data_IF_510906634977
#
_entry.id   IF_510906634977
#
_cell.length_a   1.000
_cell.length_b   1.000
_cell.length_c   1.000
_cell.angle_alpha   90.00
_cell.angle_beta   90.00
_cell.angle_gamma   90.00
#
_symmetry.space_group_name_H-M   'P 1'
#
loop_
_entity.id
_entity.type
_entity.pdbx_description
1 polymer ?
#
# COMPACT_ATOMS: atom_id res chain seq x y z
N UNK A 1 -51.13 22.50 -4.08
CA UNK A 1 -50.55 22.11 -5.37
C UNK A 1 -49.18 22.18 -5.02
N UNK A 2 -48.72 21.19 -4.19
CA UNK A 2 -46.98 20.99 -3.70
C UNK A 2 -46.05 20.14 -5.01
N UNK A 3 -44.98 21.04 -5.35
CA UNK A 3 -44.09 20.41 -6.45
C UNK A 3 -42.75 20.04 -6.16
N UNK A 4 -42.63 18.72 -6.05
CA UNK A 4 -41.80 18.01 -5.19
C UNK A 4 -40.77 18.33 -6.02
N UNK A 5 -39.31 18.91 -6.40
CA UNK A 5 -37.97 19.46 -6.49
C UNK A 5 -37.60 18.13 -6.48
N UNK A 6 -37.39 17.51 -7.48
CA UNK A 6 -36.51 16.36 -7.27
C UNK A 6 -34.75 16.51 -7.99
N UNK A 7 -34.08 16.62 -7.14
CA UNK A 7 -32.77 17.56 -6.93
C UNK A 7 -31.87 16.55 -7.82
N UNK A 8 -30.87 16.91 -8.83
CA UNK A 8 -30.42 16.35 -10.20
C UNK A 8 -29.36 15.42 -9.36
N UNK A 9 -28.68 15.76 -8.50
CA UNK A 9 -27.56 15.04 -7.65
C UNK A 9 -27.67 13.73 -7.05
N UNK A 10 -29.26 13.83 -6.62
CA UNK A 10 -29.42 12.78 -6.07
C UNK A 10 -29.61 11.13 -7.49
N UNK A 11 -29.87 11.47 -8.43
CA UNK A 11 -29.90 10.77 -9.88
C UNK A 11 -28.65 10.18 -10.14
N UNK A 12 -27.35 11.74 -10.00
CA UNK A 12 -26.11 11.08 -10.02
C UNK A 12 -25.42 10.29 -9.56
N UNK A 13 -25.83 10.42 -8.02
CA UNK A 13 -25.33 9.64 -6.81
C UNK A 13 -25.55 8.22 -7.29
N UNK A 14 -27.31 7.72 -7.68
CA UNK A 14 -27.92 6.60 -8.08
C UNK A 14 -27.16 5.64 -9.12
N UNK A 15 -26.88 6.66 -10.58
CA UNK A 15 -26.01 5.89 -11.95
C UNK A 15 -24.77 5.46 -11.28
N UNK A 16 -23.81 6.55 -10.20
CA UNK A 16 -22.63 6.26 -9.83
C UNK A 16 -22.85 5.09 -9.02
N UNK A 17 -23.64 4.52 -7.85
CA UNK A 17 -23.70 3.34 -7.41
C UNK A 17 -23.86 1.85 -7.88
N UNK A 18 -24.95 2.67 -8.94
CA UNK A 18 -24.63 0.93 -10.27
C UNK A 18 -24.05 1.19 -11.31
N UNK A 19 -23.09 1.63 -11.40
CA UNK A 19 -22.18 1.78 -12.04
C UNK A 19 -20.86 0.90 -11.29
N UNK A 20 -20.82 1.11 -10.20
CA UNK A 20 -19.70 0.90 -9.33
C UNK A 20 -20.21 -0.67 -9.01
N UNK A 21 -21.27 -0.86 -8.75
CA UNK A 21 -21.71 -2.15 -8.38
C UNK A 21 -21.79 -3.09 -9.87
N UNK A 22 -21.87 -3.06 -11.02
CA UNK A 22 -22.06 -3.32 -12.36
C UNK A 22 -20.01 -3.71 -12.51
N UNK A 23 -19.16 -2.78 -11.85
CA UNK A 23 -17.96 -3.01 -12.44
C UNK A 23 -17.30 -4.28 -11.22
N UNK A 24 -18.18 -4.04 -9.86
CA UNK A 24 -17.66 -5.12 -9.31
C UNK A 24 -18.11 -6.50 -9.44
N UNK A 25 -19.14 -6.95 -10.17
CA UNK A 25 -19.66 -7.84 -10.99
C UNK A 25 -18.68 -8.60 -12.04
N UNK A 26 -17.59 -8.65 -12.36
CA UNK A 26 -16.78 -8.82 -13.03
C UNK A 26 -15.53 -9.75 -12.78
N UNK A 27 -15.57 -10.49 -11.60
CA UNK A 27 -14.16 -11.12 -11.20
C UNK A 27 -14.29 -12.21 -12.23
N UNK A 28 -13.37 -12.35 -13.08
CA UNK A 28 -13.10 -13.53 -13.58
C UNK A 28 -13.16 -15.15 -12.59
N UNK A 29 -14.42 -15.36 -12.50
CA UNK A 29 -14.46 -17.37 -12.03
C UNK A 29 -12.77 -17.83 -12.52
N UNK A 30 -12.09 -17.35 -11.49
CA UNK A 30 -11.08 -18.37 -11.56
C UNK A 30 -11.14 -19.48 -10.84
N UNK A 31 -10.97 -20.87 -11.95
CA UNK A 31 -11.61 -21.86 -11.29
C UNK A 31 -10.69 -23.06 -10.25
N UNK A 32 -9.32 -22.40 -10.90
CA UNK A 32 -8.54 -22.70 -9.94
C UNK A 32 -8.49 -21.86 -8.63
N UNK A 33 -8.34 -22.32 -7.90
CA UNK A 33 -8.51 -21.38 -5.86
C UNK A 33 -6.90 -21.69 -5.84
N UNK A 34 -6.00 -19.89 -5.57
CA UNK A 34 -5.06 -19.97 -4.86
C UNK A 34 -4.53 -20.25 -3.15
N UNK A 35 -5.12 -21.27 -2.26
CA UNK A 35 -5.52 -21.55 -1.78
C UNK A 35 -4.10 -20.83 -0.24
N UNK A 36 -2.94 -20.69 -0.92
CA UNK A 36 -2.20 -20.48 0.48
C UNK A 36 -1.25 -19.46 -0.71
N UNK A 37 -0.59 -18.36 -0.46
CA UNK A 37 0.93 -18.08 -0.88
C UNK A 37 2.00 -17.75 0.22
N UNK A 38 3.23 -17.91 0.40
CA UNK A 38 3.65 -17.93 1.52
C UNK A 38 4.96 -17.24 0.29
N UNK A 39 4.85 -16.13 0.71
CA UNK A 39 5.74 -15.06 -0.14
C UNK A 39 6.65 -13.65 0.77
N UNK A 40 8.53 -13.20 0.87
CA UNK A 40 8.15 -12.03 1.48
C UNK A 40 7.80 -10.92 0.55
N UNK A 41 6.97 -10.08 2.04
CA UNK A 41 6.20 -8.43 1.36
C UNK A 41 7.70 -7.89 0.96
N UNK A 42 8.74 -7.99 1.33
CA UNK A 42 9.82 -7.18 0.82
C UNK A 42 11.58 -8.10 1.16
N UNK A 43 12.32 -7.69 -0.25
CA UNK A 43 13.56 -7.93 0.25
C UNK A 43 14.59 -7.30 -0.74
N UNK A 44 16.30 -7.82 -0.06
CA UNK A 44 16.90 -7.20 -0.20
C UNK A 44 17.56 -7.42 -1.44
N UNK A 45 17.88 -6.53 -2.60
CA UNK A 45 18.81 -7.28 -3.94
C UNK A 45 19.79 -8.42 -3.64
N UNK A 46 19.69 -9.32 -4.06
CA UNK A 46 20.66 -9.92 -4.24
C UNK A 46 20.50 -11.69 -2.94
N UNK A 47 19.29 -10.68 -2.04
CA UNK A 47 18.87 -12.12 -1.23
C UNK A 47 18.64 -13.43 -1.90
N UNK A 48 18.59 -14.52 -1.38
CA UNK A 48 18.14 -15.84 -1.82
C UNK A 48 16.94 -15.78 -0.96
N UNK A 49 15.73 -15.86 -1.77
CA UNK A 49 14.29 -16.11 -1.04
C UNK A 49 13.94 -17.28 -1.88
N UNK A 50 12.57 -17.16 -0.89
CA UNK A 50 12.06 -18.88 -0.86
C UNK A 50 10.36 -18.39 -0.94
N UNK A 51 9.48 -18.94 -1.78
CA UNK A 51 8.18 -18.70 -2.06
C UNK A 51 7.21 -20.05 -2.46
N UNK A 52 6.37 -20.38 -1.53
CA UNK A 52 4.91 -21.56 -2.03
C UNK A 52 4.17 -21.01 -2.34
N UNK A 53 3.76 -21.71 -3.36
CA UNK A 53 2.05 -20.89 -3.76
C UNK A 53 1.37 -22.77 -3.93
N UNK A 54 0.01 -22.64 -2.79
CA UNK A 54 -0.57 -23.85 -3.17
C UNK A 54 -1.96 -23.63 -3.67
N UNK A 55 -2.23 -24.64 -5.33
CA UNK A 55 -3.26 -24.15 -6.10
C UNK A 55 -4.25 -25.33 -5.78
N UNK A 56 -5.45 -25.43 -5.47
CA UNK A 56 -6.91 -26.39 -5.26
C UNK A 56 -7.39 -26.13 -6.34
N UNK A 57 -8.33 -26.79 -5.81
CA UNK A 57 -9.84 -26.98 -7.16
C UNK A 57 -9.61 -26.70 -8.71
N UNK A 58 -8.70 -27.74 -8.37
CA UNK A 58 -7.94 -27.48 -9.99
C UNK A 58 -8.67 -28.08 -11.40
N UNK A 59 -10.16 -28.18 -11.12
CA UNK A 59 -10.73 -28.89 -11.99
C UNK A 59 -12.27 -27.77 -12.08
N UNK A 60 -12.12 -27.21 -11.40
CA UNK A 60 -13.84 -26.04 -11.57
C UNK A 60 -14.70 -25.73 -12.62
N UNK A 61 -13.47 -24.51 -13.19
CA UNK A 61 -14.42 -23.73 -14.19
C UNK A 61 -13.02 -22.98 -14.82
N UNK A 62 -13.39 -23.21 -16.16
CA UNK A 62 -13.70 -24.35 -16.85
C UNK A 62 -13.44 -25.53 -16.43
N UNK A 63 -14.95 -26.38 -16.48
CA UNK A 63 -14.28 -27.97 -16.07
C UNK A 63 -13.60 -28.47 -17.44
N UNK A 64 -12.09 -28.35 -17.04
CA UNK A 64 -10.95 -29.10 -17.75
C UNK A 64 -10.43 -29.85 -16.65
N UNK A 65 -10.73 -31.29 -17.55
CA UNK A 65 -10.27 -32.25 -17.21
C UNK A 65 -8.75 -32.74 -17.08
N UNK A 66 -7.98 -31.60 -17.64
CA UNK A 66 -6.95 -31.91 -18.29
C UNK A 66 -6.30 -30.36 -18.62
N UNK A 67 -5.20 -30.34 -18.24
CA UNK A 67 -4.23 -28.54 -18.36
C UNK A 67 -2.53 -28.49 -18.16
N UNK A 68 -2.14 -27.55 -18.32
CA UNK A 68 -0.99 -27.37 -18.17
C UNK A 68 -0.72 -26.05 -17.37
N UNK A 69 0.20 -26.70 -16.56
CA UNK A 69 1.02 -25.26 -15.49
C UNK A 69 1.87 -24.65 -16.11
N UNK A 70 2.20 -23.16 -16.39
CA UNK A 70 3.42 -22.96 -16.23
C UNK A 70 3.55 -21.47 -15.61
N UNK A 71 4.88 -20.88 -15.73
CA UNK A 71 4.96 -19.59 -14.36
C UNK A 71 6.24 -19.14 -14.79
N UNK A 72 6.41 -17.77 -14.22
CA UNK A 72 7.32 -16.97 -14.74
C UNK A 72 7.56 -16.43 -13.68
N UNK A 73 8.64 -15.69 -13.61
CA UNK A 73 10.02 -15.01 -12.33
C UNK A 73 10.78 -14.02 -12.77
N UNK A 74 10.89 -13.01 -12.21
CA UNK A 74 12.30 -12.05 -12.31
C UNK A 74 13.07 -12.26 -11.89
N UNK A 75 13.18 -13.37 -10.08
CA UNK A 75 13.93 -13.72 -9.63
C UNK A 75 15.29 -14.37 -10.27
N UNK A 76 16.63 -13.89 -10.34
CA UNK A 76 18.14 -14.38 -10.58
C UNK A 76 18.61 -16.08 -10.48
N UNK A 77 19.06 -16.69 -11.08
CA UNK A 77 19.22 -18.17 -11.09
C UNK A 77 18.12 -19.19 -10.03
N UNK A 78 16.44 -19.17 -10.73
CA UNK A 78 15.56 -19.41 -9.94
C UNK A 78 15.91 -20.75 -10.11
N UNK A 79 15.13 -21.98 -9.05
CA UNK A 79 14.90 -23.32 -9.14
C UNK A 79 13.49 -23.51 -8.73
N UNK A 80 12.63 -23.76 -9.71
CA UNK A 80 11.11 -24.27 -9.15
C UNK A 80 11.15 -25.41 -9.31
N UNK A 81 10.22 -25.84 -7.86
CA UNK A 81 9.93 -27.32 -7.60
C UNK A 81 8.17 -27.51 -7.89
N UNK A 82 7.37 -28.38 -8.70
CA UNK A 82 6.80 -28.66 -8.64
C UNK A 82 6.04 -30.18 -8.05
N UNK A 83 4.93 -29.68 -6.97
CA UNK A 83 4.83 -30.98 -6.41
C UNK A 83 3.55 -31.63 -6.87
N UNK A 84 2.88 -32.51 -7.18
CA UNK A 84 1.39 -32.63 -7.19
C UNK A 84 0.53 -33.72 -6.07
N UNK A 85 -0.32 -33.72 -5.36
CA UNK A 85 -1.06 -33.97 -4.43
C UNK A 85 -1.88 -35.28 -4.57
N UNK A 86 -2.62 -35.98 -4.14
CA UNK A 86 -3.56 -36.48 -4.55
C UNK A 86 -4.84 -35.70 -3.03
N UNK A 87 -6.15 -36.00 -3.22
CA UNK A 87 -6.93 -35.84 -2.04
C UNK A 87 -6.93 -36.61 -0.78
N UNK A 88 -5.61 -37.61 -0.65
CA UNK A 88 -5.48 -37.66 0.70
C UNK A 88 -3.86 -37.37 1.02
N UNK A 89 -3.31 -36.20 0.39
CA UNK A 89 -2.22 -35.75 0.82
C UNK A 89 -0.91 -36.23 0.49
N UNK A 90 -1.14 -37.56 -0.49
CA UNK A 90 0.06 -38.11 -1.20
C UNK A 90 0.71 -37.57 -2.39
N UNK A 91 1.91 -37.54 -2.38
CA UNK A 91 2.50 -36.81 -3.24
C UNK A 91 2.63 -38.17 -4.83
N UNK A 92 1.99 -37.58 -5.62
CA UNK A 92 1.68 -38.43 -7.10
C UNK A 92 3.25 -37.72 -7.91
N UNK A 93 3.03 -37.11 -8.14
CA UNK A 93 4.72 -36.78 -8.67
C UNK A 93 5.21 -35.04 -8.39
N UNK A 94 6.19 -35.00 -9.07
CA UNK A 94 7.13 -33.84 -8.58
C UNK A 94 7.67 -33.81 -10.01
N UNK A 95 8.21 -32.32 -10.55
CA UNK A 95 9.29 -32.08 -11.47
C UNK A 95 9.92 -30.63 -11.08
N UNK A 96 10.94 -30.42 -11.62
CA UNK A 96 11.91 -29.38 -11.04
C UNK A 96 12.58 -29.18 -12.41
N UNK A 97 12.57 -27.19 -12.03
CA UNK A 97 13.41 -26.48 -13.51
C UNK A 97 13.89 -25.95 -13.30
N UNK A 98 15.07 -25.70 -13.90
CA UNK A 98 15.92 -23.84 -13.59
C UNK A 98 15.38 -22.97 -14.61
N UNK A 99 15.85 -21.60 -14.72
CA UNK A 99 15.64 -20.70 -15.52
C UNK A 99 14.40 -19.24 -15.24
N UNK A 100 14.60 -18.57 -15.45
CA UNK A 100 12.84 -17.91 -14.87
C UNK A 100 11.72 -18.31 -15.66
N UNK A 101 11.31 -19.21 -16.44
CA UNK A 101 9.84 -20.10 -17.15
C UNK A 101 10.36 -21.42 -16.92
N UNK A 102 8.98 -22.19 -16.75
CA UNK A 102 8.96 -23.11 -16.99
C UNK A 102 7.20 -23.52 -17.37
N UNK A 103 7.26 -24.52 -18.14
CA UNK A 103 5.95 -24.70 -18.54
C UNK A 103 5.65 -26.35 -18.81
N UNK A 104 4.30 -26.86 -19.14
CA UNK A 104 4.64 -27.88 -19.55
C UNK A 104 4.18 -29.14 -18.21
N UNK A 105 4.15 -28.55 -16.73
CA UNK A 105 3.72 -29.57 -16.00
C UNK A 105 2.09 -29.87 -16.15
N UNK A 106 1.71 -31.22 -16.46
CA UNK A 106 0.62 -31.27 -16.72
C UNK A 106 -0.28 -32.01 -15.11
N UNK A 107 -1.73 -31.56 -15.05
CA UNK A 107 -2.74 -31.69 -13.94
C UNK A 107 -3.07 -31.90 -14.81
N UNK A 108 -3.47 -33.54 -14.88
CA UNK A 108 -5.02 -34.13 -15.23
C UNK A 108 -5.61 -34.76 -14.03
N UNK A 109 -7.34 -34.83 -14.03
CA UNK A 109 -8.12 -35.52 -13.15
C UNK A 109 -8.08 -37.22 -12.61
N UNK A 110 -7.73 -38.07 -14.00
CA UNK A 110 -7.64 -39.20 -14.16
C UNK A 110 -6.27 -39.40 -13.05
N UNK A 111 -5.16 -39.20 -13.39
CA UNK A 111 -3.94 -39.38 -12.38
C UNK A 111 -4.42 -38.84 -10.73
N UNK A 112 -5.92 -38.53 -10.62
CA UNK A 112 -5.79 -38.12 -9.21
C UNK A 112 -5.24 -36.89 -8.26
N UNK A 113 -5.07 -35.71 -9.14
CA UNK A 113 -4.74 -34.81 -8.53
C UNK A 113 -5.72 -33.89 -8.03
N UNK A 114 -4.64 -33.45 -6.94
CA UNK A 114 -6.67 -32.97 -6.61
C UNK A 114 -5.41 -31.25 -5.93
N UNK A 115 -4.30 -31.35 -5.64
CA UNK A 115 -3.61 -30.13 -5.34
C UNK A 115 -2.28 -30.00 -5.90
N UNK A 116 -1.66 -28.85 -6.30
CA UNK A 116 -0.70 -28.50 -6.86
C UNK A 116 0.33 -27.56 -5.53
N UNK A 117 1.72 -27.81 -5.60
CA UNK A 117 2.43 -26.54 -4.38
C UNK A 117 3.57 -26.61 -5.27
N UNK A 118 3.84 -24.93 -5.54
CA UNK A 118 4.93 -25.05 -6.53
C UNK A 118 6.12 -23.87 -5.66
N UNK A 119 6.81 -24.45 -4.89
CA UNK A 119 8.16 -24.01 -4.67
C UNK A 119 9.23 -23.34 -5.78
N UNK A 120 9.20 -22.12 -5.01
CA UNK A 120 10.35 -21.29 -6.35
C UNK A 120 11.21 -20.34 -5.34
N UNK A 121 12.69 -20.81 -5.13
CA UNK A 121 14.05 -20.08 -5.05
C UNK A 121 14.88 -19.26 -6.06
N UNK A 122 15.55 -18.56 -5.39
CA UNK A 122 15.95 -17.87 -6.06
C UNK A 122 16.45 -15.94 -5.59
N UNK A 123 17.17 -15.45 -6.18
CA UNK A 123 18.17 -14.21 -6.02
C UNK A 123 17.66 -13.01 -6.52
N UNK A 124 16.82 -12.27 -5.27
CA UNK A 124 16.41 -10.91 -5.81
C UNK A 124 16.83 -10.15 -7.12
N UNK A 125 16.63 -9.98 -7.83
CA UNK A 125 17.16 -8.72 -8.78
C UNK A 125 17.43 -7.86 -8.93
N UNK A 126 18.34 -6.76 -9.28
CA UNK A 126 18.68 -5.32 -9.29
C UNK A 126 16.96 -4.76 -9.64
N UNK A 127 17.48 -3.56 -8.97
CA UNK A 127 15.80 -2.49 -9.02
C UNK A 127 16.67 -1.74 -10.35
N UNK A 128 15.65 -1.92 -11.21
CA UNK A 128 15.66 -1.31 -12.74
C UNK A 128 15.27 0.07 -12.67
N UNK A 129 14.25 0.62 -11.47
CA UNK A 129 13.79 2.07 -11.24
C UNK A 129 13.73 2.18 -10.13
N UNK A 130 13.78 3.66 -9.64
CA UNK A 130 13.62 3.67 -8.28
C UNK A 130 12.48 4.82 -7.69
N UNK A 131 11.58 3.91 -7.42
CA UNK A 131 10.13 5.06 -7.49
C UNK A 131 9.95 4.84 -5.95
N UNK A 132 9.37 6.34 -5.54
CA UNK A 132 9.33 6.49 -3.66
C UNK A 132 7.41 6.03 -3.97
N UNK A 133 7.03 6.60 -4.78
CA UNK A 133 4.89 6.22 -4.75
C UNK A 133 4.80 5.71 -5.84
N UNK A 134 4.67 4.69 -6.49
CA UNK A 134 4.51 3.50 -5.48
C UNK A 134 5.93 2.87 -5.36
N UNK A 135 5.81 2.03 -4.38
CA UNK A 135 7.23 1.40 -4.09
C UNK A 135 7.44 0.08 -5.22
N UNK A 136 8.90 0.85 -5.20
CA UNK A 136 9.02 -0.20 -6.51
C UNK A 136 9.20 -2.26 -6.04
N UNK A 137 8.83 -2.46 -7.16
CA UNK A 137 8.10 -4.34 -7.16
C UNK A 137 9.12 -5.30 -8.31
N UNK A 138 9.26 -6.33 -8.08
CA UNK A 138 9.44 -7.30 -8.94
C UNK A 138 8.71 -8.36 -8.88
N UNK A 139 8.34 -9.44 -10.09
CA UNK A 139 7.29 -10.03 -10.10
C UNK A 139 8.20 -11.53 -9.78
N UNK A 140 7.57 -11.51 -8.82
CA UNK A 140 8.50 -12.82 -7.36
C UNK A 140 7.51 -14.60 -8.29
N UNK A 141 6.66 -14.48 -8.66
CA UNK A 141 6.26 -15.51 -9.45
C UNK A 141 4.72 -15.26 -10.03
N UNK A 142 4.39 -15.29 -11.47
CA UNK A 142 3.10 -15.77 -11.99
C UNK A 142 3.14 -17.04 -12.21
N UNK A 143 1.99 -17.35 -12.04
CA UNK A 143 1.43 -18.78 -12.41
C UNK A 143 0.03 -18.81 -13.27
N UNK A 144 0.15 -19.50 -14.47
CA UNK A 144 -0.86 -19.14 -15.51
C UNK A 144 -1.12 -21.20 -15.65
N UNK A 145 -2.46 -21.10 -16.09
CA UNK A 145 -3.01 -22.44 -16.98
C UNK A 145 -3.39 -22.60 -18.23
N UNK A 146 -2.78 -23.64 -18.80
CA UNK A 146 -2.99 -23.64 -20.38
C UNK A 146 -3.71 -24.54 -20.57
N UNK A 147 -4.83 -23.91 -21.14
CA UNK A 147 -6.19 -25.23 -21.09
C UNK A 147 -5.33 -25.95 -22.88
N UNK A 148 -5.90 -27.28 -23.39
CA UNK A 148 -5.73 -28.12 -24.25
C UNK A 148 -6.39 -27.40 -25.40
N UNK A 149 -5.19 -26.83 -26.32
CA UNK A 149 -5.85 -25.58 -27.65
C UNK A 149 -5.34 -24.14 -27.63
N UNK A 150 -4.63 -24.29 -26.06
CA UNK A 150 -3.87 -22.65 -26.71
C UNK A 150 -4.44 -21.66 -25.87
N UNK A 151 -3.61 -20.82 -25.11
CA UNK A 151 -4.31 -19.62 -24.34
C UNK A 151 -4.03 -19.99 -23.07
N UNK A 152 -3.39 -18.89 -22.80
CA UNK A 152 -2.82 -18.93 -21.24
C UNK A 152 -3.79 -18.17 -20.36
N UNK A 153 -4.51 -18.69 -18.94
CA UNK A 153 -5.05 -17.90 -17.99
C UNK A 153 -4.25 -17.57 -16.82
N UNK A 154 -3.86 -16.51 -16.76
CA UNK A 154 -3.27 -16.35 -15.43
C UNK A 154 -4.20 -16.51 -14.16
N UNK A 155 -3.38 -17.28 -13.23
CA UNK A 155 -4.05 -17.47 -11.83
C UNK A 155 -3.59 -16.92 -10.95
N UNK A 156 -2.62 -16.76 -11.06
CA UNK A 156 -1.76 -15.51 -9.81
C UNK A 156 -0.66 -15.21 -10.25
N UNK A 157 -0.09 -13.24 -9.81
CA UNK A 157 0.47 -12.99 -9.87
C UNK A 157 1.20 -12.60 -8.66
N UNK A 158 2.09 -12.35 -8.25
CA UNK A 158 3.62 -12.05 -6.97
C UNK A 158 4.26 -11.47 -7.00
N UNK A 159 4.33 -9.95 -6.29
CA UNK A 159 4.94 -9.07 -6.37
C UNK A 159 5.52 -8.83 -5.14
N UNK A 160 6.98 -8.63 -4.93
CA UNK A 160 7.61 -8.47 -3.71
C UNK A 160 8.04 -6.80 -3.88
N UNK A 161 8.22 -6.18 -3.00
CA UNK A 161 9.27 -5.14 -3.04
C UNK A 161 10.98 -5.60 -3.09
N UNK A 162 11.72 -4.56 -3.62
CA UNK A 162 12.90 -5.07 -3.48
C UNK A 162 13.49 -3.37 -3.44
N UNK A 163 14.75 -3.78 -2.70
CA UNK A 163 15.63 -2.55 -2.04
C UNK A 163 16.90 -2.90 -1.56
N UNK A 164 17.56 -2.14 -1.96
CA UNK A 164 19.48 -1.71 -1.70
C UNK A 164 19.32 -1.49 0.10
N UNK A 165 20.46 -1.89 0.47
CA UNK A 165 20.74 -1.08 2.65
C UNK A 165 20.80 0.76 2.21
N UNK A 166 21.22 0.76 1.04
CA UNK A 166 21.20 2.58 0.95
C UNK A 166 19.64 3.30 0.70
N UNK A 167 18.50 2.18 -0.28
CA UNK A 167 17.57 2.81 -0.62
C UNK A 167 16.88 2.75 0.03
N UNK A 168 16.60 1.88 1.20
CA UNK A 168 16.13 1.70 2.15
C UNK A 168 16.12 2.37 3.54
N UNK A 169 17.59 2.55 3.92
CA UNK A 169 17.54 3.87 4.81
C UNK A 169 17.36 5.28 4.35
N UNK A 170 16.93 5.51 2.55
CA UNK A 170 17.00 6.62 2.11
C UNK A 170 14.91 6.86 2.42
N UNK A 171 14.39 5.95 1.87
CA UNK A 171 13.16 5.48 1.86
C UNK A 171 12.47 5.73 3.37
N UNK A 172 12.95 4.78 4.35
CA UNK A 172 13.02 5.40 5.78
C UNK A 172 12.87 6.92 6.34
N UNK A 173 14.00 7.30 5.87
CA UNK A 173 13.97 9.11 5.93
C UNK A 173 12.82 9.89 5.61
N UNK A 174 12.39 9.40 4.28
CA UNK A 174 10.94 10.04 3.68
C UNK A 174 9.66 9.71 4.46
N UNK A 175 9.66 8.53 4.13
CA UNK A 175 8.50 8.06 5.40
C UNK A 175 8.34 8.59 6.47
N UNK A 176 9.45 8.95 7.41
CA UNK A 176 9.24 9.80 8.47
C UNK A 176 9.20 10.95 7.97
N UNK A 177 9.86 12.02 7.28
CA UNK A 177 9.57 13.52 7.15
C UNK A 177 8.11 13.32 6.23
N UNK A 178 7.38 12.49 5.48
CA UNK A 178 6.30 12.10 5.15
C UNK A 178 5.59 12.82 6.14
N UNK A 179 5.71 11.57 6.87
CA UNK A 179 4.84 11.79 8.19
C UNK A 179 4.70 13.12 9.44
N UNK A 180 5.97 13.62 9.50
CA UNK A 180 6.15 14.57 10.18
C UNK A 180 5.24 15.56 9.59
N UNK A 181 5.28 16.18 8.30
CA UNK A 181 4.78 17.22 7.05
C UNK A 181 3.47 17.23 7.55
N UNK A 182 2.72 16.32 7.66
CA UNK A 182 1.35 15.47 7.57
C UNK A 182 0.69 15.96 8.93
N UNK A 183 1.60 16.16 9.94
CA UNK A 183 1.28 16.23 11.28
C UNK A 183 1.14 17.94 11.60
N UNK A 184 2.20 18.28 10.57
CA UNK A 184 2.32 19.61 10.77
C UNK A 184 1.41 20.71 9.59
N UNK A 185 0.87 20.08 9.34
CA UNK A 185 -0.48 20.66 8.07
C UNK A 185 -0.07 21.16 7.25
N UNK A 186 1.32 19.86 6.50
CA UNK A 186 1.54 20.54 5.54
C UNK A 186 2.33 22.04 4.83
N UNK A 187 3.66 22.42 6.03
CA UNK A 187 4.26 23.14 5.48
C UNK A 187 4.68 23.88 4.00
N UNK A 188 4.50 24.65 3.89
CA UNK A 188 4.99 25.14 1.69
C UNK A 188 6.73 24.60 2.20
N UNK A 189 7.50 25.05 2.80
CA UNK A 189 8.53 25.28 2.82
C UNK A 189 9.34 23.77 2.86
N UNK A 190 8.55 23.17 3.92
CA UNK A 190 8.91 21.28 4.42
C UNK A 190 8.46 20.46 2.84
N UNK A 191 7.15 20.43 2.20
CA UNK A 191 6.92 19.99 1.14
C UNK A 191 7.84 20.22 0.49
N UNK A 192 8.05 21.56 -0.47
CA UNK A 192 9.28 21.58 -1.52
C UNK A 192 10.56 20.83 -1.15
N UNK A 193 11.32 20.68 -0.06
CA UNK A 193 12.37 20.61 0.05
C UNK A 193 11.80 19.03 0.58
N UNK A 194 11.05 18.13 0.82
CA UNK A 194 10.54 16.81 0.52
C UNK A 194 10.57 16.20 -1.02
N UNK A 195 9.78 17.43 -1.76
CA UNK A 195 9.86 16.85 -3.19
C UNK A 195 11.28 16.58 -3.80
N UNK A 196 12.01 17.39 -3.57
CA UNK A 196 13.62 17.54 -3.89
C UNK A 196 14.05 16.02 -3.39
N UNK A 197 13.79 15.57 -2.11
CA UNK A 197 14.26 14.43 -1.63
C UNK A 197 13.87 13.16 -2.66
N UNK A 198 12.52 13.29 -2.24
CA UNK A 198 11.74 12.34 -3.81
C UNK A 198 12.60 12.34 -4.47
N UNK A 199 12.52 13.01 -5.72
CA UNK A 199 13.65 13.32 -6.53
C UNK A 199 14.85 13.13 -6.58
N UNK A 200 15.64 12.99 -5.89
CA UNK A 200 17.25 12.72 -5.51
C UNK A 200 17.02 10.93 -5.55
N UNK A 201 16.25 10.67 -4.52
CA UNK A 201 15.65 8.98 -4.59
C UNK A 201 15.76 8.46 -5.82
N UNK A 202 14.90 8.63 -6.77
CA UNK A 202 14.15 8.70 -7.94
C UNK A 202 15.29 8.45 -8.26
N UNK A 203 16.20 9.42 -7.88
CA UNK A 203 17.71 9.51 -9.38
C UNK A 203 19.06 9.01 -8.89
N UNK A 204 18.88 8.02 -7.47
CA UNK A 204 19.66 7.03 -6.96
C UNK A 204 20.50 7.42 -6.16
N UNK A 205 20.31 8.75 -5.94
CA UNK A 205 21.21 9.84 -5.01
C UNK A 205 20.85 9.92 -3.59
N UNK A 206 20.90 8.44 -2.69
CA UNK A 206 20.00 8.02 -1.49
C UNK A 206 20.83 8.85 -0.61
N UNK A 207 21.85 9.05 -0.39
CA UNK A 207 22.44 10.10 0.37
C UNK A 207 21.92 11.38 0.65
N UNK A 208 21.85 12.17 -0.80
CA UNK A 208 21.35 13.63 -0.62
C UNK A 208 19.46 13.59 -0.29
N UNK A 209 18.98 12.35 -0.54
CA UNK A 209 17.52 11.88 -0.64
C UNK A 209 17.41 12.09 0.82
N UNK A 210 18.38 11.02 1.61
CA UNK A 210 17.96 11.26 3.39
C UNK A 210 18.37 12.39 4.14
N UNK A 211 19.52 13.84 3.11
CA UNK A 211 19.53 14.83 3.81
C UNK A 211 18.50 15.62 3.82
N UNK A 212 18.25 15.98 2.58
CA UNK A 212 16.47 16.28 2.32
C UNK A 212 15.57 15.97 2.92
N UNK A 213 15.31 15.18 3.10
CA UNK A 213 14.23 14.25 3.95
C UNK A 213 14.39 14.88 5.54
N UNK A 214 15.66 14.96 5.91
CA UNK A 214 16.12 15.19 7.46
C UNK A 214 15.52 16.68 7.69
N UNK A 215 16.13 17.46 6.36
CA UNK A 215 16.02 19.09 6.49
C UNK A 215 14.45 19.19 6.75
N UNK A 216 13.66 18.87 5.49
CA UNK A 216 12.06 18.68 5.38
C UNK A 216 11.37 18.71 6.83
N UNK A 217 11.83 17.13 7.39
CA UNK A 217 11.03 16.73 8.66
C UNK A 217 11.57 18.06 9.52
N UNK A 218 12.38 18.39 10.03
CA UNK A 218 13.17 19.34 10.89
C UNK A 218 12.65 21.40 10.31
N UNK A 219 12.00 21.14 9.37
CA UNK A 219 11.33 22.48 8.53
C UNK A 219 9.60 21.95 9.49
N UNK A 220 9.32 20.71 8.71
CA UNK A 220 8.14 20.17 9.60
C UNK A 220 7.46 20.57 11.38
N UNK A 221 8.94 20.31 11.94
CA UNK A 221 8.89 20.05 13.35
C UNK A 221 8.83 21.97 13.69
N UNK A 222 9.80 22.29 12.85
CA UNK A 222 9.83 24.07 13.53
C UNK A 222 8.46 25.02 13.21
N UNK A 223 7.41 24.18 11.55
CA UNK A 223 6.54 25.25 11.62
C UNK A 223 5.56 24.88 12.39
N UNK A 224 5.53 23.51 13.44
CA UNK A 224 4.48 22.37 14.31
C UNK A 224 4.71 23.46 15.50
N UNK A 225 6.03 23.49 15.99
CA UNK A 225 6.41 24.62 17.29
C UNK A 225 5.96 25.53 17.11
N UNK A 226 5.89 26.59 15.72
CA UNK A 226 5.39 27.72 15.41
C UNK A 226 4.22 28.17 15.89
N UNK A 227 3.53 27.19 15.12
CA UNK A 227 1.98 27.07 15.00
C UNK A 227 1.45 26.90 16.74
N UNK A 228 2.38 25.97 17.30
CA UNK A 228 1.67 25.79 18.63
C UNK A 228 2.15 27.05 19.82
N UNK A 229 3.21 27.32 19.63
CA UNK A 229 4.16 28.86 20.42
C UNK A 229 2.88 30.05 20.00
N UNK A 230 2.46 30.28 18.97
CA UNK A 230 1.11 30.98 18.36
C UNK A 230 0.15 31.15 18.98
N UNK A 231 -0.60 29.60 18.41
CA UNK A 231 -2.03 29.16 19.81
C UNK A 231 -1.69 29.60 21.32
N UNK A 232 -1.02 29.29 21.70
CA UNK A 232 -0.52 29.61 23.41
C UNK A 232 -0.46 31.58 23.73
N UNK A 233 0.05 31.67 23.11
CA UNK A 233 -0.10 33.61 22.98
C UNK A 233 -1.47 33.43 22.84
N UNK A 234 -2.08 33.51 21.79
CA UNK A 234 -3.34 34.00 21.46
C UNK A 234 -4.98 33.21 22.77
N UNK A 235 -3.89 32.16 23.42
CA UNK A 235 -4.77 31.85 24.50
C UNK A 235 -4.69 32.88 25.98
N UNK A 236 -3.71 32.54 25.77
CA UNK A 236 -2.92 33.92 27.06
C UNK A 236 -3.58 35.31 26.98
N UNK A 237 -3.47 35.72 25.51
CA UNK A 237 -4.07 37.07 25.30
C UNK A 237 -5.64 36.94 25.89
N UNK A 238 -6.10 36.15 25.41
CA UNK A 238 -7.85 35.69 25.38
C UNK A 238 -8.23 35.87 26.47
N UNK A 239 -7.58 35.19 27.53
CA UNK A 239 -7.21 34.82 29.25
C UNK A 239 -7.23 36.07 29.57
N UNK A 240 -6.51 37.29 29.85
CA UNK A 240 -5.70 38.50 29.76
C UNK A 240 -7.31 39.20 29.80
N UNK A 241 -7.62 39.20 28.80
CA UNK A 241 -8.98 39.90 27.75
C UNK A 241 -9.90 39.79 29.26
N UNK A 242 -10.46 38.42 28.53
CA UNK A 242 -11.81 38.03 29.92
C UNK A 242 -11.35 38.15 31.44
N UNK A 243 -10.31 38.57 31.58
CA UNK A 243 -9.84 39.36 33.17
C UNK A 243 -10.17 40.47 32.85
N UNK A 244 -9.61 40.87 32.31
CA UNK A 244 -9.80 42.44 31.99
C UNK A 244 -11.00 43.25 31.99
N UNK A 245 -12.04 42.54 31.57
CA UNK A 245 -13.16 42.89 31.29
C UNK A 245 -14.30 42.52 32.88
N UNK A 246 -13.77 41.63 33.27
CA UNK A 246 -14.33 40.90 34.74
C UNK A 246 -13.98 42.12 35.41
N UNK A 247 -12.56 42.68 35.53
CA UNK A 247 -12.06 43.58 36.65
C UNK A 247 -12.76 44.80 36.44
N UNK A 248 -12.82 45.27 35.10
CA UNK A 248 -13.18 46.41 34.43
C UNK A 248 -14.89 46.46 34.94
N UNK A 249 -15.63 45.34 34.77
CA UNK A 249 -17.22 45.72 35.18
C UNK A 249 -17.40 45.47 36.45
N UNK A 250 -16.29 44.72 37.69
CA UNK A 250 -16.71 44.83 38.81
C UNK A 250 -16.25 46.23 39.20
N UNK A 251 -15.19 46.81 38.71
CA UNK A 251 -14.92 48.45 39.31
C UNK A 251 -16.06 49.29 38.88
N UNK A 252 -16.14 49.37 37.72
CA UNK A 252 -17.64 50.16 36.82
C UNK A 252 -19.08 50.03 37.86
N UNK A 253 -19.23 48.55 38.53
CA UNK A 253 -20.51 48.19 39.09
C UNK A 253 -20.26 49.09 40.54
N UNK A 254 -18.84 48.50 41.20
CA UNK A 254 -18.70 49.27 42.48
C UNK A 254 -18.92 51.07 42.85
N UNK A 255 -18.02 51.82 41.62
CA UNK A 255 -18.07 53.06 41.09
C UNK A 255 -19.70 53.64 40.78
N UNK A 256 -20.31 52.77 40.88
CA UNK A 256 -22.36 53.16 41.02
C UNK A 256 -22.90 53.01 41.99
N UNK A 257 -22.09 52.32 43.25
CA UNK A 257 -22.62 52.30 44.53
C UNK A 257 -22.27 53.32 45.27
N UNK A 258 -20.50 53.69 45.34
CA UNK A 258 -20.72 54.95 45.92
C UNK A 258 -20.80 56.41 45.93
N UNK A 259 -22.00 56.49 44.54
CA UNK A 259 -22.23 57.69 44.12
C UNK A 259 -24.16 57.56 44.90
N UNK A 260 -24.07 56.82 45.64
CA UNK A 260 -26.07 56.95 46.37
C UNK A 260 -25.87 57.28 47.81
N UNK A 261 -24.33 57.87 48.65
CA UNK A 261 -24.84 58.05 49.56
C UNK A 261 -24.12 59.24 50.00
N UNK A 262 -24.63 60.49 49.50
CA UNK A 262 -24.72 61.76 49.36
C UNK A 262 -25.56 62.72 48.87
N UNK A 263 -26.42 62.19 49.95
CA UNK A 263 -27.62 63.38 49.96
C UNK A 263 -28.09 63.14 52.17
N UNK A 264 -28.32 63.54 52.81
CA UNK A 264 -28.76 62.94 54.11
C UNK A 264 -27.88 64.35 54.83
#
# INVERSE_FOLDING_TARGET
>A
MTTTSWNHSSRLLAVAAVVALLAAAVAPATAVSVAETDAPDSAAVGEEVSLTITLTELYREPSLEQWELSGATELTNPTWTVVLYDQTGAKVGQESFGGQTFAGVSVVADDGVSEVEVQLTGSVPEVAEYTYDPHQTFEAATLEQVPPGGGANELTSVATEHFTEESQSAREALDAASSEIEAAGNPSEATETFGLAVSAYESENFDNAQKLADEAKGQAQQAQNTANRNRLILMGAGALLVLGIAAGGVFYWRSQQDSTDRLG
#
